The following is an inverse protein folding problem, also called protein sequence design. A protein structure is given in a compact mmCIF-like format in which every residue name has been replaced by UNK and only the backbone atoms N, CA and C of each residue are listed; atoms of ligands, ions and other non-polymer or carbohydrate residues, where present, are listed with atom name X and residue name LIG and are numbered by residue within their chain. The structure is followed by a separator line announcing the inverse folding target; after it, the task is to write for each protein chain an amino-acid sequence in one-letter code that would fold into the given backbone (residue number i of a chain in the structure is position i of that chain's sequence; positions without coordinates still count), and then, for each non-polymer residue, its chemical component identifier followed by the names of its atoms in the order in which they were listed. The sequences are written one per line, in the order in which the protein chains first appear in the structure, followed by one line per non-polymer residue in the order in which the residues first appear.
data_IF_723719072294
#
_entry.id   IF_723719072294
#
_cell.length_a   1.000
_cell.length_b   1.000
_cell.length_c   1.000
_cell.angle_alpha   90.00
_cell.angle_beta   90.00
_cell.angle_gamma   90.00
#
_symmetry.space_group_name_H-M   'P 1'
#
loop_
_entity.id
_entity.type
_entity.pdbx_description
1 polymer ?
#
# COMPACT_ATOMS: atom_id res chain seq x y z
N UNK A 1 55.39 -9.58 35.99
CA UNK A 1 54.78 -8.55 35.45
C UNK A 1 54.11 -8.32 34.64
N UNK A 2 52.67 -8.50 34.69
CA UNK A 2 52.25 -7.37 34.57
C UNK A 2 52.29 -6.93 33.59
N UNK A 3 51.59 -6.17 32.39
CA UNK A 3 49.97 -5.88 32.44
C UNK A 3 49.51 -6.18 31.42
N UNK A 4 47.99 -6.46 31.49
CA UNK A 4 46.74 -6.80 30.61
C UNK A 4 46.27 -5.69 30.07
N UNK A 5 46.03 -5.46 28.69
CA UNK A 5 45.43 -4.29 28.42
C UNK A 5 44.45 -4.80 27.41
N UNK A 6 43.55 -4.96 28.28
CA UNK A 6 41.97 -4.74 28.01
C UNK A 6 41.38 -4.30 27.00
N UNK A 7 41.82 -3.90 25.66
CA UNK A 7 40.88 -3.05 25.18
C UNK A 7 39.15 -3.34 24.61
N UNK A 8 38.35 -2.07 25.21
CA UNK A 8 37.07 -3.08 25.19
C UNK A 8 36.58 -1.85 24.12
N UNK A 9 36.36 -2.66 22.95
CA UNK A 9 35.53 -1.98 21.93
C UNK A 9 34.37 -1.60 21.99
N UNK A 10 33.90 -0.36 21.69
CA UNK A 10 32.38 -0.03 21.89
C UNK A 10 31.98 -0.27 20.39
N UNK A 11 30.78 -1.18 20.28
CA UNK A 11 29.78 -1.19 19.15
C UNK A 11 28.96 -0.41 18.91
N UNK A 12 28.94 0.63 18.63
CA UNK A 12 28.02 1.78 18.39
C UNK A 12 27.16 1.32 17.16
N UNK A 13 26.16 0.88 17.57
CA UNK A 13 25.14 0.27 16.40
C UNK A 13 24.78 1.20 16.10
N UNK A 14 24.81 2.12 14.98
CA UNK A 14 24.37 2.69 13.93
C UNK A 14 22.97 2.43 13.65
N UNK A 15 22.25 2.69 14.41
CA UNK A 15 20.27 2.53 13.83
C UNK A 15 20.22 3.45 12.35
N UNK A 16 20.44 2.78 11.25
CA UNK A 16 20.02 4.54 10.11
C UNK A 16 19.01 4.08 9.93
N UNK A 17 17.75 5.23 9.86
CA UNK A 17 16.34 5.61 9.64
C UNK A 17 16.12 4.56 8.18
N UNK A 18 15.56 3.72 8.45
CA UNK A 18 14.97 2.96 6.88
C UNK A 18 14.04 4.03 6.68
N UNK A 19 14.61 4.61 5.05
CA UNK A 19 14.15 5.72 4.66
C UNK A 19 13.03 3.97 4.00
N UNK A 20 11.82 4.30 4.42
CA UNK A 20 10.92 3.28 4.00
C UNK A 20 11.22 3.31 2.79
N UNK A 21 11.60 2.64 1.34
CA UNK A 21 11.57 2.84 0.31
C UNK A 21 10.33 1.99 -0.60
N UNK A 22 9.38 2.42 -1.29
CA UNK A 22 7.96 1.85 -1.53
C UNK A 22 8.53 0.30 -2.34
N UNK A 23 8.17 -0.99 -1.70
CA UNK A 23 8.49 -2.10 -2.96
C UNK A 23 7.07 -2.31 -3.69
N UNK A 24 7.18 -2.85 -4.99
CA UNK A 24 6.17 -2.68 -5.65
C UNK A 24 5.63 -4.45 -5.22
N UNK A 25 4.29 -4.69 -5.00
CA UNK A 25 3.86 -5.64 -5.10
C UNK A 25 3.02 -6.37 -6.20
N UNK A 26 3.94 -7.66 -6.03
CA UNK A 26 3.63 -8.54 -7.62
C UNK A 26 2.97 -9.41 -7.72
N UNK A 27 2.03 -9.64 -6.63
CA UNK A 27 1.25 -10.88 -6.33
C UNK A 27 -0.11 -11.02 -5.53
N UNK A 28 -1.49 -10.92 -5.90
CA UNK A 28 -2.62 -11.17 -5.37
C UNK A 28 -2.31 -11.94 -3.56
N UNK A 29 -1.57 -12.25 -3.57
CA UNK A 29 -1.53 -13.12 -2.48
C UNK A 29 -1.14 -12.16 -1.59
N UNK A 30 0.34 -11.57 -1.79
CA UNK A 30 0.74 -10.58 -1.08
C UNK A 30 -0.48 -9.29 -0.70
N UNK A 31 -0.50 -8.62 -1.62
CA UNK A 31 -1.44 -7.99 -1.76
C UNK A 31 -3.00 -8.02 -1.00
N UNK A 32 -3.62 -9.35 -0.61
CA UNK A 32 -4.61 -9.47 0.08
C UNK A 32 -3.69 -9.44 1.41
N UNK A 33 -2.67 -10.19 1.76
CA UNK A 33 -2.52 -10.17 3.31
C UNK A 33 -1.96 -8.95 3.50
N UNK A 34 -1.88 -7.17 2.52
CA UNK A 34 -1.50 -6.20 3.42
C UNK A 34 -2.89 -5.60 3.65
N UNK A 35 -3.79 -5.50 2.81
CA UNK A 35 -4.91 -5.18 2.59
C UNK A 35 -6.22 -5.50 3.89
N UNK A 36 -6.37 -7.17 4.07
CA UNK A 36 -7.10 -7.82 4.52
C UNK A 36 -7.11 -7.08 5.79
N UNK A 37 -8.21 -6.66 6.19
CA UNK A 37 -9.02 -6.31 7.95
C UNK A 37 -8.00 -4.85 7.94
N UNK A 38 -7.81 -4.64 7.05
CA UNK A 38 -7.24 -3.10 7.16
C UNK A 38 -8.75 -2.07 6.00
N UNK A 39 -8.72 -0.67 6.75
CA UNK A 39 -8.97 0.59 6.15
C UNK A 39 -7.69 1.62 5.39
N UNK A 40 -8.01 1.25 3.76
CA UNK A 40 -7.33 2.08 3.39
C UNK A 40 -7.43 3.53 3.15
N UNK A 41 -6.95 4.15 3.68
CA UNK A 41 -7.25 5.66 4.24
C UNK A 41 -6.51 7.17 4.16
N UNK A 42 -7.04 8.29 3.42
CA UNK A 42 -6.78 9.31 3.11
C UNK A 42 -7.44 10.87 2.71
N UNK A 43 -6.86 11.61 3.45
CA UNK A 43 -7.86 12.72 3.68
C UNK A 43 -9.48 13.12 3.57
N UNK A 44 -10.26 12.63 3.76
CA UNK A 44 -11.58 12.66 3.02
C UNK A 44 -11.77 11.07 2.69
N UNK A 45 -11.19 10.18 2.31
CA UNK A 45 -11.20 9.29 1.84
C UNK A 45 -11.16 7.92 2.77
N UNK A 46 -11.80 6.85 2.74
CA UNK A 46 -11.84 5.64 3.41
C UNK A 46 -12.43 4.51 2.44
N UNK A 47 -11.32 3.43 2.40
CA UNK A 47 -11.95 2.22 1.23
C UNK A 47 -11.47 1.08 1.80
N UNK A 48 -12.30 -0.08 1.98
CA UNK A 48 -11.74 -1.03 2.25
C UNK A 48 -12.12 -2.40 1.16
N UNK A 49 -10.94 -3.07 0.91
CA UNK A 49 -10.71 -3.98 -0.29
C UNK A 49 -10.74 -5.43 0.16
N UNK A 50 -12.01 -5.86 0.16
CA UNK A 50 -12.42 -7.48 0.16
C UNK A 50 -11.16 -8.30 -0.14
N UNK A 51 -10.95 -9.64 0.14
CA UNK A 51 -10.41 -10.64 -0.25
C UNK A 51 -10.79 -11.27 -1.74
N UNK A 52 -12.03 -11.37 -1.42
CA UNK A 52 -13.06 -11.56 -2.80
C UNK A 52 -13.32 -10.28 -3.78
N UNK A 53 -12.50 -9.40 -3.99
CA UNK A 53 -12.49 -8.63 -4.97
C UNK A 53 -13.42 -7.62 -5.01
N UNK A 54 -14.08 -7.08 -3.83
CA UNK A 54 -14.82 -6.35 -3.94
C UNK A 54 -14.47 -4.99 -3.54
N UNK A 55 -14.44 -3.52 -3.88
CA UNK A 55 -14.55 -2.30 -3.02
C UNK A 55 -15.54 -1.72 -2.67
N UNK A 56 -15.25 -1.34 -1.43
CA UNK A 56 -16.45 -0.04 -0.39
C UNK A 56 -16.37 0.67 0.06
N UNK A 57 -17.03 1.92 0.25
CA UNK A 57 -16.13 2.84 1.36
C UNK A 57 -16.93 4.17 1.18
N UNK A 58 -16.59 5.01 1.48
CA UNK A 58 -16.80 6.42 1.18
C UNK A 58 -15.75 7.56 0.67
N UNK A 59 -15.58 8.45 -0.27
CA UNK A 59 -14.97 9.64 -0.18
C UNK A 59 -15.77 10.96 -0.17
N UNK A 60 -15.19 11.26 0.53
CA UNK A 60 -16.43 12.77 1.40
C UNK A 60 -17.19 12.09 1.44
N UNK A 61 -19.02 12.43 1.82
CA UNK A 61 -20.12 12.60 1.67
C UNK A 61 -20.43 11.17 0.36
N UNK A 62 -20.13 11.10 -0.75
CA UNK A 62 -19.74 9.78 -1.61
C UNK A 62 -19.78 8.20 -1.27
N UNK A 63 -20.76 7.56 -1.36
CA UNK A 63 -20.62 5.88 -1.72
C UNK A 63 -19.45 5.87 -2.90
N UNK A 64 -17.93 4.61 -1.96
CA UNK A 64 -16.96 4.49 -3.07
C UNK A 64 -17.60 2.63 -3.16
N UNK A 65 -17.98 2.22 -4.34
CA UNK A 65 -18.29 0.91 -4.83
C UNK A 65 -17.49 0.19 -5.79
N UNK A 66 -17.31 -0.89 -5.83
CA UNK A 66 -16.38 -1.11 -7.36
C UNK A 66 -15.99 -2.48 -6.91
N UNK A 67 -15.27 -3.22 -8.11
CA UNK A 67 -14.47 -4.19 -7.83
C UNK A 67 -13.32 -4.65 -8.04
N UNK A 68 -12.32 -5.31 -8.07
CA UNK A 68 -11.30 -5.56 -8.36
C UNK A 68 -10.14 -7.04 -8.58
N UNK A 69 -9.76 -7.40 -9.48
CA UNK A 69 -9.09 -8.58 -9.52
C UNK A 69 -7.55 -8.57 -9.93
N UNK A 70 -6.85 -9.05 -9.97
CA UNK A 70 -5.61 -8.98 -9.94
C UNK A 70 -5.14 -10.12 -10.77
N UNK A 71 -4.54 -9.32 -11.75
CA UNK A 71 -4.36 -9.11 -13.41
C UNK A 71 -2.39 -9.12 -13.66
N UNK A 72 -1.98 -10.46 -13.93
CA UNK A 72 -0.25 -9.89 -14.68
C UNK A 72 0.45 -8.87 -14.08
N UNK A 73 0.11 -9.20 -12.10
CA UNK A 73 0.94 -8.03 -11.54
C UNK A 73 0.47 -6.81 -11.21
N UNK A 74 -0.66 -6.91 -11.45
CA UNK A 74 -1.18 -5.48 -11.40
C UNK A 74 -2.51 -5.50 -10.55
N UNK A 75 -3.27 -4.19 -9.92
CA UNK A 75 -4.06 -4.38 -9.53
C UNK A 75 -5.49 -3.85 -10.53
N UNK A 76 -6.52 -4.18 -10.92
CA UNK A 76 -7.17 -4.09 -12.25
C UNK A 76 -8.65 -3.98 -11.26
N UNK A 77 -9.21 -2.51 -11.44
CA UNK A 77 -10.42 -1.77 -10.59
C UNK A 77 -11.48 -1.60 -11.72
N UNK A 78 -12.59 -1.72 -11.52
CA UNK A 78 -13.68 -1.25 -11.65
C UNK A 78 -14.20 -0.39 -10.54
N UNK A 79 -14.08 1.54 -10.46
CA UNK A 79 -14.74 1.97 -9.42
C UNK A 79 -16.16 3.01 -10.06
N UNK A 80 -16.87 3.07 -9.12
CA UNK A 80 -18.15 3.83 -9.07
C UNK A 80 -17.91 4.74 -7.68
N UNK A 81 -17.99 6.06 -8.00
CA UNK A 81 -18.20 7.10 -6.95
C UNK A 81 -19.39 8.14 -6.60
N UNK A 82 -20.19 8.46 -5.98
CA UNK A 82 -21.57 9.16 -5.99
C UNK A 82 -22.26 8.56 -6.91
N UNK A 83 -22.05 7.56 -7.82
CA UNK A 83 -22.55 7.76 -8.85
C UNK A 83 -21.96 7.73 -10.40
N UNK A 84 -20.84 8.15 -10.29
CA UNK A 84 -19.93 8.52 -11.34
C UNK A 84 -19.36 7.23 -11.67
N UNK A 85 -19.53 6.80 -12.63
CA UNK A 85 -18.54 5.48 -13.48
C UNK A 85 -16.98 6.21 -13.56
N UNK A 86 -16.16 5.45 -12.54
CA UNK A 86 -14.57 6.14 -12.87
C UNK A 86 -13.95 5.04 -13.81
N UNK A 87 -14.46 4.28 -14.45
CA UNK A 87 -14.11 2.56 -15.33
C UNK A 87 -13.07 2.10 -15.14
N UNK A 88 -12.83 1.09 -15.80
CA UNK A 88 -11.51 0.20 -15.73
C UNK A 88 -10.33 0.99 -16.07
N UNK A 89 -9.35 0.06 -14.67
CA UNK A 89 -7.84 0.39 -14.76
C UNK A 89 -7.42 -0.35 -14.39
N UNK A 90 -6.00 -0.44 -14.48
CA UNK A 90 -5.17 -1.62 -13.69
C UNK A 90 -3.71 -0.72 -13.50
N UNK A 91 -3.81 -1.10 -12.20
CA UNK A 91 -3.23 -0.11 -11.27
C UNK A 91 -1.49 -1.09 -10.67
N UNK A 92 -0.18 -0.15 -11.03
CA UNK A 92 0.90 -0.76 -10.06
C UNK A 92 0.05 -0.34 -8.66
N UNK A 93 0.79 -1.74 -8.11
CA UNK A 93 0.83 -1.20 -6.43
C UNK A 93 2.21 -1.61 -5.34
N UNK A 94 2.50 -0.28 -4.79
CA UNK A 94 4.00 -0.88 -3.92
C UNK A 94 3.52 -0.19 -2.66
N UNK A 95 4.29 -0.99 -1.53
CA UNK A 95 3.74 -0.45 -0.53
C UNK A 95 5.55 -0.55 0.59
N UNK A 96 5.24 0.21 1.88
CA UNK A 96 6.19 1.25 2.30
C UNK A 96 5.33 1.03 3.62
N UNK A 97 5.74 0.39 4.85
CA UNK A 97 5.20 0.00 6.27
C UNK A 97 3.59 -0.34 6.40
N UNK A 98 3.24 0.84 6.89
CA UNK A 98 1.95 1.44 7.02
C UNK A 98 1.28 1.94 6.14
N UNK A 99 1.95 2.81 4.75
CA UNK A 99 1.31 3.20 3.50
C UNK A 99 1.55 2.30 2.19
N UNK A 100 0.44 2.28 1.34
CA UNK A 100 0.10 2.17 0.11
C UNK A 100 -0.15 2.60 -1.08
N UNK A 101 0.28 2.57 -1.87
CA UNK A 101 0.42 3.45 -2.94
C UNK A 101 -0.22 2.25 -4.26
N UNK A 102 -0.95 3.10 -4.93
CA UNK A 102 -1.52 2.86 -6.39
C UNK A 102 -1.14 3.97 -8.14
N UNK A 103 -0.60 3.10 -8.63
CA UNK A 103 -0.31 4.21 -9.78
C UNK A 103 -1.00 3.78 -11.06
N UNK A 104 -1.83 4.87 -11.55
CA UNK A 104 -2.42 4.36 -12.32
C UNK A 104 -1.93 4.05 -14.40
N UNK A 105 -2.26 3.19 -14.83
CA UNK A 105 -2.22 3.17 -16.07
C UNK A 105 -0.85 2.16 -16.39
N UNK A 106 -1.30 0.97 -15.50
CA UNK A 106 0.21 0.40 -15.00
C UNK A 106 1.31 1.25 -14.77
N UNK A 107 1.22 1.60 -13.99
CA UNK A 107 2.75 2.24 -13.22
C UNK A 107 3.00 3.46 -13.93
N UNK A 108 2.28 3.52 -14.75
CA UNK A 108 2.92 5.30 -15.73
C UNK A 108 2.08 6.67 -15.95
N UNK A 109 1.06 6.58 -14.89
CA UNK A 109 -0.15 7.52 -15.11
C UNK A 109 -0.13 7.91 -13.31
N UNK A 110 -1.21 8.52 -12.48
CA UNK A 110 -1.38 9.13 -11.35
C UNK A 110 -0.92 8.09 -10.28
N UNK A 111 -0.30 8.63 -9.29
CA UNK A 111 -0.76 8.28 -8.03
C UNK A 111 -1.13 8.74 -6.43
N UNK A 112 -1.90 7.71 -6.23
CA UNK A 112 -2.28 7.87 -4.92
C UNK A 112 -2.15 6.84 -3.64
N UNK A 113 -1.76 7.56 -2.91
CA UNK A 113 -1.13 6.88 -1.45
C UNK A 113 -2.47 6.78 -0.49
N UNK A 114 -2.18 5.82 0.30
CA UNK A 114 -3.32 5.56 1.33
C UNK A 114 -2.54 5.44 2.65
N UNK A 115 -3.17 5.57 3.72
CA UNK A 115 -2.73 4.60 5.25
C UNK A 115 -3.39 3.40 5.41
N UNK A 116 -2.91 2.28 5.56
CA UNK A 116 -3.59 1.18 6.11
C UNK A 116 -3.99 1.31 7.64
N UNK A 117 -4.94 1.10 7.82
CA UNK A 117 -5.29 1.37 9.20
C UNK A 117 -6.62 -0.33 9.69
#
# INVERSE_FOLDING_TARGET
MKFIFALITAIVVSAAPALADFATVKSEAAFVQLVRDKTLTRPLVKINLSPSGKISGKGAIWDVAGKWTWEDGFFCRSLEWGGDDLGYNCQEVAASGTSIRFTSDQGTGDSADFRLR
#
